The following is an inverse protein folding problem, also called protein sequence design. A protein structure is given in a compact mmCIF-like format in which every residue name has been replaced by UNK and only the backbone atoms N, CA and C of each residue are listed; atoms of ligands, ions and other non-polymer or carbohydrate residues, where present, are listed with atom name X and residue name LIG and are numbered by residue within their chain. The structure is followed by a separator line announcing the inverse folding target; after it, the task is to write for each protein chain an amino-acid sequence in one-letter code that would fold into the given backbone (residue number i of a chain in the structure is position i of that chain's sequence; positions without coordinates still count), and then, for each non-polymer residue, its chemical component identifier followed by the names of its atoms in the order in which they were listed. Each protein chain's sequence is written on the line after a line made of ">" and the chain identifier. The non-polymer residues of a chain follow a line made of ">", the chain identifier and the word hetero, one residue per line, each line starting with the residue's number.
data_IF_813750519519
#
_entry.id   IF_813750519519
#
_cell.length_a   1.000
_cell.length_b   1.000
_cell.length_c   1.000
_cell.angle_alpha   90.00
_cell.angle_beta   90.00
_cell.angle_gamma   90.00
#
_symmetry.space_group_name_H-M   'P 1'
#
loop_
_entity.id
_entity.type
_entity.pdbx_description
1 polymer ?
#
# COMPACT_ATOMS: atom_id res chain seq x y z
N UNK A 1 -8.01 19.40 -15.80
CA UNK A 1 -9.00 18.11 -15.62
C UNK A 1 -10.24 18.41 -16.19
N UNK A 2 -11.01 19.18 -16.61
CA UNK A 2 -12.02 19.48 -17.06
C UNK A 2 -11.85 18.73 -18.81
N UNK A 3 -10.93 19.94 -19.27
CA UNK A 3 -10.92 19.71 -20.58
C UNK A 3 -9.85 18.11 -20.87
N UNK A 4 -9.17 17.54 -20.02
CA UNK A 4 -8.81 16.07 -20.30
C UNK A 4 -10.16 15.37 -20.45
N UNK A 5 -10.74 15.06 -19.14
CA UNK A 5 -11.77 14.04 -18.85
C UNK A 5 -13.15 14.29 -20.01
N UNK A 6 -13.27 15.56 -20.00
CA UNK A 6 -14.69 16.39 -20.52
C UNK A 6 -15.62 16.64 -19.59
N UNK A 7 -15.34 16.66 -18.34
CA UNK A 7 -16.13 17.31 -17.35
C UNK A 7 -17.01 18.51 -17.62
N UNK A 8 -17.92 18.74 -18.21
CA UNK A 8 -18.79 19.50 -18.90
C UNK A 8 -18.10 20.52 -20.52
N UNK A 9 -17.38 19.14 -20.76
CA UNK A 9 -16.92 20.23 -22.09
C UNK A 9 -16.37 19.16 -22.88
N UNK A 10 -16.26 19.33 -23.98
CA UNK A 10 -15.77 18.47 -25.37
C UNK A 10 -14.06 17.80 -25.19
N UNK A 11 -13.66 16.51 -24.11
CA UNK A 11 -12.52 16.41 -24.05
C UNK A 11 -11.31 16.85 -25.33
N UNK A 12 -10.26 17.50 -25.23
CA UNK A 12 -9.14 18.12 -25.77
C UNK A 12 -8.07 18.25 -24.98
N UNK A 13 -7.26 16.58 -25.72
CA UNK A 13 -6.11 16.28 -24.76
C UNK A 13 -4.79 17.24 -25.13
N UNK A 14 -4.88 17.73 -26.46
CA UNK A 14 -3.89 19.03 -27.20
C UNK A 14 -4.03 20.13 -26.22
N UNK A 15 -4.69 20.56 -26.16
CA UNK A 15 -5.19 22.03 -25.15
C UNK A 15 -4.82 21.71 -23.68
N UNK A 16 -5.21 20.47 -22.78
CA UNK A 16 -5.47 20.07 -21.88
C UNK A 16 -3.63 20.05 -21.69
N UNK A 17 -2.71 19.60 -22.57
CA UNK A 17 -1.40 19.97 -22.23
C UNK A 17 -0.53 21.08 -22.67
N UNK A 18 -1.26 21.78 -23.20
CA UNK A 18 -0.78 23.33 -23.64
C UNK A 18 -0.94 23.72 -22.05
N UNK A 19 -2.35 24.04 -21.25
CA UNK A 19 -2.71 24.52 -20.43
C UNK A 19 -1.61 23.85 -19.32
N UNK A 20 -1.44 22.56 -18.86
CA UNK A 20 -0.28 21.92 -18.07
C UNK A 20 1.31 22.62 -18.01
N UNK A 21 1.72 23.09 -19.32
CA UNK A 21 2.63 23.24 -19.71
C UNK A 21 2.63 24.46 -19.31
N UNK A 22 1.87 25.38 -19.53
CA UNK A 22 2.13 26.39 -19.42
C UNK A 22 1.61 27.05 -17.72
N UNK A 23 1.03 26.26 -17.01
CA UNK A 23 0.75 26.23 -15.43
C UNK A 23 2.26 25.59 -14.93
N UNK A 24 3.06 24.67 -15.11
CA UNK A 24 4.15 23.64 -14.71
C UNK A 24 5.49 25.14 -14.80
N UNK A 25 5.10 26.10 -16.08
CA UNK A 25 6.30 26.75 -16.35
C UNK A 25 6.26 28.41 -15.85
N UNK A 26 4.82 28.51 -15.55
CA UNK A 26 4.28 29.97 -15.75
C UNK A 26 5.44 30.59 -14.52
N UNK A 27 6.16 31.78 -14.54
CA UNK A 27 6.68 32.59 -13.20
C UNK A 27 6.12 33.00 -12.18
N UNK A 28 4.48 33.38 -12.62
CA UNK A 28 3.46 34.04 -11.36
C UNK A 28 2.92 32.73 -11.04
N UNK A 29 3.27 31.27 -11.22
CA UNK A 29 2.35 30.05 -10.36
C UNK A 29 3.48 30.02 -9.36
N UNK A 30 2.30 29.56 -8.16
CA UNK A 30 3.02 29.08 -6.95
C UNK A 30 3.70 28.02 -7.14
N UNK A 31 4.69 27.61 -6.33
CA UNK A 31 5.52 25.96 -6.32
C UNK A 31 4.19 24.84 -6.06
N UNK A 32 3.47 24.98 -5.25
CA UNK A 32 2.30 23.80 -5.51
C UNK A 32 1.34 23.89 -6.58
N UNK A 33 1.25 24.98 -7.13
CA UNK A 33 0.92 24.45 -8.74
C UNK A 33 1.45 24.28 -9.83
N UNK A 34 2.97 24.00 -9.77
CA UNK A 34 4.07 23.88 -10.38
C UNK A 34 3.69 22.41 -10.32
N UNK A 35 3.82 22.11 -9.00
CA UNK A 35 4.27 20.29 -8.53
C UNK A 35 3.29 19.47 -8.99
N UNK A 36 1.94 19.86 -8.81
CA UNK A 36 0.46 19.49 -9.57
C UNK A 36 0.40 19.10 -11.02
N UNK A 37 0.94 20.49 -11.53
CA UNK A 37 0.83 20.68 -13.08
C UNK A 37 1.77 19.56 -13.60
N UNK A 38 3.23 19.44 -13.23
CA UNK A 38 4.22 18.43 -12.98
C UNK A 38 3.86 16.65 -13.07
N UNK A 39 2.94 16.27 -12.12
CA UNK A 39 2.47 15.84 -11.35
C UNK A 39 1.21 14.97 -12.30
N UNK A 40 0.33 15.79 -13.14
CA UNK A 40 -0.48 15.66 -14.40
C UNK A 40 -0.14 15.31 -16.19
N UNK A 41 1.42 15.95 -15.64
CA UNK A 41 2.44 15.47 -17.00
C UNK A 41 2.58 14.33 -17.11
N UNK A 42 3.12 13.96 -16.12
CA UNK A 42 3.39 12.20 -15.36
C UNK A 42 2.18 11.39 -16.29
N UNK A 43 1.23 11.69 -15.86
CA UNK A 43 -0.07 10.71 -16.37
C UNK A 43 -0.40 10.64 -17.49
N UNK A 44 -0.28 12.65 -18.02
CA UNK A 44 -0.55 12.38 -19.76
C UNK A 44 0.14 11.91 -20.43
N UNK A 45 1.78 12.17 -20.28
CA UNK A 45 2.91 10.88 -21.14
C UNK A 45 2.44 9.33 -21.06
N UNK A 46 1.91 8.87 -20.02
CA UNK A 46 1.52 7.55 -19.48
C UNK A 46 0.50 7.41 -20.15
N UNK A 47 -0.61 7.52 -20.21
CA UNK A 47 -1.77 7.78 -21.03
C UNK A 47 -1.68 7.77 -22.74
N UNK A 48 -0.82 8.21 -23.37
CA UNK A 48 -0.15 8.25 -24.44
C UNK A 48 -0.24 6.61 -24.80
N UNK A 49 0.69 5.53 -24.18
CA UNK A 49 1.17 4.72 -24.43
C UNK A 49 0.07 3.54 -24.25
N UNK A 50 -0.70 3.61 -23.32
CA UNK A 50 -1.84 2.33 -22.96
C UNK A 50 -2.59 1.70 -23.93
N UNK A 51 -2.70 1.94 -25.39
CA UNK A 51 -3.28 1.81 -26.69
C UNK A 51 -2.35 0.69 -27.10
N UNK A 52 -0.86 0.62 -26.93
CA UNK A 52 -0.16 0.00 -28.07
C UNK A 52 0.90 -1.04 -26.97
N UNK A 53 0.47 -0.70 -25.51
CA UNK A 53 1.02 -1.88 -24.12
C UNK A 53 2.89 -1.29 -23.89
N UNK A 54 3.35 -0.22 -25.21
CA UNK A 54 4.34 -0.01 -25.32
C UNK A 54 5.00 1.63 -24.73
N UNK A 55 5.62 1.80 -24.03
CA UNK A 55 6.41 3.17 -23.62
C UNK A 55 7.62 3.42 -24.74
N UNK A 56 6.86 4.42 -25.07
CA UNK A 56 8.13 5.19 -26.87
C UNK A 56 9.02 6.17 -25.51
N UNK A 57 10.36 5.73 -25.71
CA UNK A 57 11.53 6.32 -24.80
C UNK A 57 11.03 8.31 -25.23
N UNK A 58 10.46 8.46 -25.86
CA UNK A 58 10.49 10.23 -26.00
C UNK A 58 9.67 10.55 -24.74
N UNK A 59 8.35 9.77 -24.86
CA UNK A 59 7.55 9.91 -23.43
C UNK A 59 7.75 9.59 -21.96
N UNK A 60 8.55 7.93 -22.16
CA UNK A 60 9.59 7.98 -21.10
C UNK A 60 10.13 8.79 -20.41
N UNK A 61 11.46 9.49 -20.94
CA UNK A 61 12.03 10.37 -20.85
C UNK A 61 11.51 11.55 -20.38
N UNK A 62 10.38 12.14 -21.05
CA UNK A 62 9.53 13.35 -20.84
C UNK A 62 8.83 12.89 -19.01
N UNK A 63 8.37 12.04 -19.17
CA UNK A 63 7.66 11.96 -18.12
C UNK A 63 8.45 11.95 -16.65
N UNK A 64 9.40 11.11 -16.58
CA UNK A 64 11.27 11.07 -15.91
C UNK A 64 11.22 12.66 -15.59
N UNK A 65 11.35 13.63 -16.91
CA UNK A 65 11.54 14.83 -16.40
C UNK A 65 10.61 15.72 -15.37
N UNK A 66 9.12 15.84 -15.78
CA UNK A 66 7.95 16.34 -14.96
C UNK A 66 8.41 15.47 -14.10
N UNK A 67 8.27 13.94 -13.54
CA UNK A 67 8.84 13.39 -11.96
C UNK A 67 9.53 14.13 -11.52
N UNK A 68 10.90 14.21 -11.85
CA UNK A 68 11.81 14.97 -11.28
C UNK A 68 11.95 16.70 -10.95
N UNK A 69 11.01 17.27 -11.44
CA UNK A 69 10.84 18.36 -11.37
C UNK A 69 9.67 18.47 -10.17
N UNK A 70 8.44 17.81 -10.59
CA UNK A 70 7.05 17.49 -9.16
C UNK A 70 8.17 16.68 -7.83
N UNK A 71 9.09 16.12 -8.29
CA UNK A 71 9.82 15.68 -6.86
C UNK A 71 10.50 16.74 -6.12
N UNK A 72 11.49 17.84 -6.84
CA UNK A 72 12.09 18.62 -6.46
C UNK A 72 11.02 19.55 -5.63
N UNK A 73 9.86 20.06 -6.40
CA UNK A 73 9.18 21.41 -6.15
C UNK A 73 8.41 20.90 -4.89
N UNK A 74 7.98 19.14 -5.03
CA UNK A 74 7.62 18.91 -3.50
C UNK A 74 8.19 18.99 -2.39
N UNK A 75 9.55 18.51 -2.54
CA UNK A 75 10.14 18.74 -0.96
C UNK A 75 10.62 20.20 -0.61
N UNK A 76 10.46 21.39 -1.82
CA UNK A 76 10.26 22.65 -1.46
C UNK A 76 9.22 23.03 -0.87
N UNK A 77 7.91 22.80 -1.12
CA UNK A 77 6.64 23.23 -0.38
C UNK A 77 6.05 22.31 0.93
N UNK A 78 6.26 21.35 0.88
CA UNK A 78 5.87 20.06 1.60
C UNK A 78 6.24 20.26 3.04
N UNK A 79 5.83 20.19 4.06
CA UNK A 79 6.29 19.61 5.48
C UNK A 79 8.05 18.70 5.70
N UNK A 80 8.90 19.48 6.30
CA UNK A 80 10.06 17.62 6.36
C UNK A 80 9.24 16.98 6.90
N UNK A 81 9.80 15.46 6.30
CA UNK A 81 9.42 14.32 6.11
C UNK A 81 8.41 14.01 5.44
N UNK A 82 7.45 14.85 4.61
CA UNK A 82 6.27 14.51 3.90
C UNK A 82 6.85 13.71 2.84
N UNK A 83 5.91 12.58 2.25
CA UNK A 83 6.27 12.01 0.92
C UNK A 83 6.32 12.92 -0.23
N UNK A 84 7.08 12.27 -1.37
CA UNK A 84 6.48 13.23 -2.73
C UNK A 84 5.00 13.09 -2.74
N UNK A 85 4.70 13.39 -4.15
CA UNK A 85 3.15 13.41 -4.69
C UNK A 85 2.94 11.81 -5.00
N UNK A 86 1.86 11.43 -4.74
CA UNK A 86 1.56 10.07 -4.94
C UNK A 86 1.24 10.04 -6.85
N UNK A 87 1.48 10.72 -7.43
CA UNK A 87 2.22 10.30 -8.83
C UNK A 87 3.57 10.49 -9.13
N UNK A 88 3.96 10.88 -8.30
CA UNK A 88 5.50 10.74 -8.63
C UNK A 88 6.17 8.99 -8.07
N UNK A 89 5.51 9.08 -6.92
CA UNK A 89 5.75 7.34 -6.24
C UNK A 89 5.16 6.53 -6.82
N UNK A 90 3.86 7.05 -7.89
CA UNK A 90 3.10 5.80 -8.77
C UNK A 90 4.28 5.58 -10.12
N UNK A 91 4.74 6.71 -10.57
CA UNK A 91 5.59 6.76 -11.69
C UNK A 91 7.02 5.87 -11.24
N UNK A 92 7.54 6.68 -10.46
CA UNK A 92 8.66 5.96 -9.62
C UNK A 92 8.38 4.25 -9.34
N UNK A 93 7.92 3.94 -9.18
CA UNK A 93 7.41 2.86 -8.37
C UNK A 93 6.84 1.40 -9.80
N UNK A 94 6.23 1.84 -10.85
CA UNK A 94 5.56 1.10 -11.34
C UNK A 94 6.31 1.03 -12.95
N UNK A 95 6.76 2.60 -13.07
CA UNK A 95 7.55 2.63 -14.68
C UNK A 95 8.76 2.91 -14.27
N UNK A 96 9.20 3.70 -13.56
CA UNK A 96 10.72 4.12 -13.69
C UNK A 96 11.64 3.13 -13.17
N UNK A 97 11.42 1.88 -11.90
CA UNK A 97 11.72 0.77 -11.70
C UNK A 97 12.11 0.12 -12.85
N UNK A 98 11.17 -0.35 -13.46
CA UNK A 98 11.16 -1.17 -14.88
C UNK A 98 12.20 -0.71 -15.65
N UNK A 99 12.27 0.14 -16.44
CA UNK A 99 12.97 0.81 -17.46
C UNK A 99 13.95 1.04 -16.78
N UNK A 100 14.46 1.46 -15.67
CA UNK A 100 15.67 2.50 -15.33
C UNK A 100 16.95 1.45 -14.96
N UNK A 101 16.87 -0.16 -15.49
CA UNK A 101 18.08 -1.55 -15.48
C UNK A 101 18.37 -0.95 -17.10
N UNK A 102 17.65 -1.13 -18.20
CA UNK A 102 17.61 -0.78 -19.16
C UNK A 102 18.57 0.51 -20.20
N UNK A 103 17.53 1.63 -19.64
CA UNK A 103 18.01 2.66 -19.60
C UNK A 103 18.44 3.44 -18.70
N UNK A 104 20.11 3.53 -18.88
CA UNK A 104 20.95 3.93 -17.86
C UNK A 104 20.89 5.42 -17.60
N UNK A 105 20.20 6.23 -18.42
CA UNK A 105 20.31 7.91 -18.85
C UNK A 105 18.88 8.18 -17.15
N UNK A 106 17.92 7.38 -17.33
CA UNK A 106 17.29 7.44 -16.02
C UNK A 106 17.79 7.70 -14.72
N UNK A 107 18.75 6.56 -14.22
CA UNK A 107 19.27 6.81 -13.15
C UNK A 107 20.43 7.64 -12.95
N UNK A 108 20.95 8.64 -14.19
CA UNK A 108 21.98 9.70 -14.12
C UNK A 108 21.32 11.30 -13.76
N UNK A 109 20.26 11.32 -14.91
CA UNK A 109 19.42 12.90 -14.80
C UNK A 109 18.48 12.91 -13.87
N UNK A 110 18.04 12.00 -13.15
CA UNK A 110 16.37 12.22 -12.75
C UNK A 110 16.52 11.69 -10.80
N UNK A 111 17.45 12.85 -10.26
CA UNK A 111 18.31 12.36 -9.18
C UNK A 111 17.07 12.55 -7.85
N UNK A 112 16.44 13.83 -8.45
CA UNK A 112 15.09 14.06 -7.52
C UNK A 112 13.88 12.99 -6.88
N UNK A 113 13.67 12.62 -8.12
CA UNK A 113 12.53 11.62 -7.86
C UNK A 113 13.20 10.16 -7.62
N UNK A 114 14.42 9.64 -7.58
CA UNK A 114 15.10 8.73 -7.12
C UNK A 114 15.07 9.09 -5.69
N UNK A 115 15.71 10.18 -5.28
CA UNK A 115 15.46 10.29 -4.25
C UNK A 115 14.11 10.62 -3.13
N UNK A 116 13.17 10.71 -4.05
CA UNK A 116 12.01 10.96 -3.60
C UNK A 116 11.30 9.18 -3.03
N UNK A 117 12.08 7.94 -4.26
CA UNK A 117 11.52 6.66 -3.96
C UNK A 117 12.23 6.40 -2.90
N UNK A 118 13.71 6.53 -2.77
CA UNK A 118 14.25 6.16 -1.57
C UNK A 118 14.03 6.63 -0.18
N UNK A 119 13.43 8.14 -0.26
CA UNK A 119 12.88 8.42 1.10
C UNK A 119 11.45 7.61 1.26
N UNK A 120 10.61 7.32 0.29
CA UNK A 120 9.47 6.43 0.57
C UNK A 120 9.44 5.21 0.98
N UNK A 121 11.00 4.59 0.53
CA UNK A 121 11.21 3.05 0.60
C UNK A 121 11.93 3.28 1.88
N UNK A 122 12.18 4.33 2.19
CA UNK A 122 13.05 4.24 4.10
C UNK A 122 11.81 4.58 4.70
N UNK A 123 10.87 5.46 4.80
CA UNK A 123 9.95 5.37 5.45
C UNK A 123 9.08 4.31 5.61
N UNK A 124 9.04 3.40 4.15
CA UNK A 124 8.11 1.67 4.39
C UNK A 124 8.86 0.84 5.42
N UNK A 125 10.12 0.92 5.13
CA UNK A 125 10.97 0.06 5.97
C UNK A 125 10.70 0.27 7.90
N UNK A 126 11.32 1.77 7.90
CA UNK A 126 11.13 2.51 9.20
C UNK A 126 9.69 1.47 9.93
N UNK A 127 8.45 1.78 9.21
CA UNK A 127 6.97 1.52 9.94
C UNK A 127 7.01 -0.20 9.69
N UNK A 128 7.40 -0.26 8.93
CA UNK A 128 7.82 -2.16 8.84
C UNK A 128 8.33 -2.66 10.10
N UNK A 129 9.77 -1.99 10.30
CA UNK A 129 9.77 -2.35 11.58
C UNK A 129 9.81 -1.80 12.65
N UNK A 130 8.51 -0.98 12.99
CA UNK A 130 8.27 -0.59 14.02
C UNK A 130 6.96 -1.77 14.74
N UNK A 131 6.54 -1.61 13.35
CA UNK A 131 5.07 -2.72 13.76
C UNK A 131 5.50 -4.11 14.07
N UNK A 132 6.87 -4.55 13.36
CA UNK A 132 7.42 -5.89 13.46
C UNK A 132 7.53 -5.78 15.25
N UNK A 133 8.43 -4.51 15.54
CA UNK A 133 8.89 -4.39 17.36
C UNK A 133 7.41 -4.45 18.15
N UNK A 134 6.23 -3.76 17.79
CA UNK A 134 5.13 -4.07 18.56
C UNK A 134 4.58 -5.63 18.03
N UNK A 135 4.72 -5.92 17.21
CA UNK A 135 4.14 -7.54 17.20
C UNK A 135 4.87 -8.37 17.95
N UNK A 136 5.93 -8.33 18.28
CA UNK A 136 7.01 -9.03 19.06
C UNK A 136 7.09 -8.83 20.45
N UNK A 137 6.46 -7.40 20.72
CA UNK A 137 5.67 -7.06 22.57
C UNK A 137 4.23 -7.56 22.77
N UNK A 138 3.72 -7.68 21.95
CA UNK A 138 2.53 -7.99 21.64
C UNK A 138 1.62 -9.30 20.83
N UNK A 139 2.21 -10.15 20.65
CA UNK A 139 2.31 -11.34 19.49
C UNK A 139 0.65 -11.63 19.23
N UNK A 140 -0.02 -12.08 20.48
CA UNK A 140 -1.40 -12.21 20.43
C UNK A 140 -2.56 -11.29 20.11
N UNK A 141 -1.86 -9.81 20.25
CA UNK A 141 -3.14 -8.58 20.24
C UNK A 141 -3.23 -8.36 18.49
N UNK A 142 -2.73 -8.91 17.82
CA UNK A 142 -2.66 -8.48 16.10
C UNK A 142 -2.92 -9.66 15.44
N UNK A 143 -3.24 -10.95 16.30
CA UNK A 143 -3.93 -11.82 15.26
C UNK A 143 -4.95 -12.62 15.87
N UNK A 144 -5.95 -12.97 15.12
CA UNK A 144 -6.87 -13.78 15.34
C UNK A 144 -5.85 -15.31 15.70
N UNK A 145 -6.60 -15.61 17.27
CA UNK A 145 -6.23 -16.56 17.95
C UNK A 145 -7.09 -18.13 17.45
N UNK A 146 -8.05 -18.22 16.67
CA UNK A 146 -9.02 -19.61 16.13
C UNK A 146 -7.50 -20.12 15.47
N UNK A 147 -7.58 -21.17 15.68
CA UNK A 147 -6.93 -22.19 14.81
C UNK A 147 -7.01 -21.88 13.16
N UNK A 148 -6.59 -21.40 12.00
CA UNK A 148 -6.35 -21.69 10.87
C UNK A 148 -6.70 -20.24 10.43
N UNK A 149 -7.76 -19.50 11.08
CA UNK A 149 -8.01 -18.25 10.50
C UNK A 149 -7.35 -17.33 9.94
N UNK A 150 -5.83 -17.09 10.67
CA UNK A 150 -4.78 -16.15 10.34
C UNK A 150 -4.77 -14.79 10.06
N UNK A 151 -6.28 -14.06 10.16
CA UNK A 151 -6.68 -12.67 10.51
C UNK A 151 -5.69 -12.02 11.20
N UNK A 152 -5.02 -11.37 10.77
CA UNK A 152 -4.20 -9.88 11.82
C UNK A 152 -4.59 -8.39 11.46
N UNK A 153 -4.20 -7.56 11.85
CA UNK A 153 -4.73 -6.47 12.19
C UNK A 153 -3.36 -5.54 12.08
N UNK A 154 -3.25 -4.13 11.77
CA UNK A 154 -2.08 -3.37 11.68
C UNK A 154 -2.15 -2.60 13.00
N UNK A 155 -3.58 -2.46 13.71
CA UNK A 155 -3.95 -2.02 14.96
C UNK A 155 -4.81 -3.22 16.20
N UNK A 156 -4.32 -3.03 17.67
CA UNK A 156 -4.74 -3.98 18.35
C UNK A 156 -6.17 -3.52 18.83
N UNK A 157 -6.49 -2.98 18.07
CA UNK A 157 -7.95 -2.53 18.75
C UNK A 157 -9.11 -3.24 17.80
N UNK A 158 -9.23 -3.34 16.36
CA UNK A 158 -9.66 -4.56 15.40
C UNK A 158 -9.91 -5.30 15.58
N UNK A 159 -9.51 -6.34 16.20
CA UNK A 159 -9.52 -7.83 17.35
C UNK A 159 -10.39 -7.58 18.43
N UNK A 160 -11.42 -8.64 18.66
CA UNK A 160 -11.88 -8.66 20.16
C UNK A 160 -11.56 -9.42 20.83
N UNK A 161 -11.14 -9.32 22.05
CA UNK A 161 -10.39 -9.90 22.92
C UNK A 161 -11.06 -10.62 24.02
N UNK A 162 -10.55 -11.85 24.90
CA UNK A 162 -11.64 -12.66 25.55
C UNK A 162 -11.56 -11.71 26.93
N UNK A 163 -12.99 -11.52 27.15
CA UNK A 163 -13.73 -11.27 27.70
C UNK A 163 -13.43 -11.65 29.67
N UNK A 164 -12.82 -13.12 29.89
CA UNK A 164 -12.61 -13.74 30.88
C UNK A 164 -11.24 -13.04 31.42
N UNK A 165 -11.06 -13.73 32.98
CA UNK A 165 -9.73 -13.06 33.68
C UNK A 165 -8.52 -13.60 33.63
N UNK A 166 -8.26 -13.89 32.10
CA UNK A 166 -6.56 -14.43 31.60
C UNK A 166 -5.93 -13.08 31.96
N UNK A 167 -4.53 -13.54 31.81
CA UNK A 167 -3.48 -12.18 32.33
C UNK A 167 -3.93 -11.48 30.64
N UNK A 168 -3.57 -10.34 30.72
CA UNK A 168 -3.86 -9.25 29.22
C UNK A 168 -2.54 -9.20 28.41
N UNK A 169 -1.36 -10.00 28.17
CA UNK A 169 -0.28 -10.37 27.90
C UNK A 169 -0.65 -11.93 27.20
N UNK A 170 -1.35 -12.68 27.72
CA UNK A 170 -1.70 -13.90 27.16
C UNK A 170 -3.15 -14.17 26.60
N UNK A 171 -4.08 -12.80 26.41
CA UNK A 171 -5.42 -12.80 26.58
C UNK A 171 -5.23 -12.77 24.70
N UNK A 172 -5.83 -14.30 24.27
CA UNK A 172 -6.31 -14.15 23.00
C UNK A 172 -7.01 -13.07 22.40
N UNK A 173 -7.04 -12.21 20.93
CA UNK A 173 -7.66 -11.60 20.28
C UNK A 173 -8.49 -12.51 19.13
N UNK A 174 -9.59 -12.57 18.89
CA UNK A 174 -10.36 -12.73 17.74
C UNK A 174 -10.95 -11.66 16.55
N UNK A 175 -11.12 -12.19 15.05
CA UNK A 175 -11.60 -11.38 14.31
C UNK A 175 -13.37 -11.45 14.04
N UNK A 176 -13.69 -12.34 15.29
CA UNK A 176 -15.45 -12.47 14.79
C UNK A 176 -15.91 -13.38 16.01
N UNK A 177 -16.90 -13.26 16.55
CA UNK A 177 -17.58 -13.95 17.64
C UNK A 177 -17.12 -15.38 17.23
N UNK A 178 -17.52 -15.42 16.38
CA UNK A 178 -17.57 -17.65 15.62
C UNK A 178 -15.91 -18.11 15.94
N UNK A 179 -15.19 -17.48 15.61
CA UNK A 179 -13.57 -17.84 15.99
C UNK A 179 -13.52 -17.97 17.17
N UNK A 180 -13.99 -16.76 18.28
CA UNK A 180 -13.73 -16.89 19.76
C UNK A 180 -14.82 -18.12 20.23
N UNK A 181 -15.89 -18.96 19.92
CA UNK A 181 -16.57 -19.65 19.77
C UNK A 181 -15.44 -20.83 19.46
N UNK A 182 -15.04 -21.13 18.21
CA UNK A 182 -14.80 -21.94 17.87
C UNK A 182 -13.37 -22.17 18.98
N UNK A 183 -12.45 -21.41 19.37
CA UNK A 183 -11.17 -21.59 19.64
C UNK A 183 -11.58 -21.98 21.65
N UNK A 184 -12.56 -21.18 21.83
CA UNK A 184 -13.75 -21.56 23.78
C UNK A 184 -13.29 -22.79 24.31
N UNK A 185 -13.07 -23.95 23.16
CA UNK A 185 -12.83 -25.46 23.54
C UNK A 185 -11.35 -25.73 24.47
N UNK A 186 -10.50 -25.04 23.53
CA UNK A 186 -8.98 -24.70 23.68
C UNK A 186 -8.62 -24.14 24.90
N UNK A 187 -8.97 -22.71 24.72
CA UNK A 187 -8.74 -21.35 25.90
C UNK A 187 -9.41 -21.53 26.84
N UNK A 188 -10.48 -22.04 27.07
CA UNK A 188 -10.96 -22.29 28.20
C UNK A 188 -10.42 -23.03 29.93
N UNK A 189 -9.61 -24.07 29.52
CA UNK A 189 -8.79 -24.15 30.73
C UNK A 189 -7.39 -23.27 31.27
N UNK A 190 -7.08 -22.16 30.03
CA UNK A 190 -6.54 -21.45 30.08
C UNK A 190 -6.92 -19.72 30.72
N UNK A 191 -8.10 -19.56 30.42
CA UNK A 191 -8.90 -18.77 30.80
C UNK A 191 -9.20 -17.98 32.25
N UNK A 192 -7.78 -17.85 32.51
CA UNK A 192 -7.43 -17.69 34.81
C UNK A 192 -6.32 -16.94 34.27
N UNK A 193 -5.88 -16.39 35.86
CA UNK A 193 -4.81 -15.22 35.98
C UNK A 193 -3.69 -16.32 35.74
N UNK A 194 -2.70 -16.18 35.83
CA UNK A 194 -0.89 -16.88 35.84
C UNK A 194 -1.15 -18.21 35.12
N UNK A 195 -2.06 -18.53 34.65
CA UNK A 195 -2.29 -19.76 33.40
C UNK A 195 -1.38 -18.74 32.30
N UNK A 196 -0.91 -20.43 31.48
CA UNK A 196 -0.01 -20.54 30.80
C UNK A 196 -0.84 -19.92 29.10
N UNK A 197 -0.09 -19.27 27.88
CA UNK A 197 -0.85 -19.02 26.75
C UNK A 197 -1.68 -20.19 25.65
N UNK A 198 -2.74 -20.21 25.86
CA UNK A 198 -3.59 -21.12 24.58
C UNK A 198 -3.39 -20.48 23.51
N UNK A 199 -2.68 -19.67 22.60
CA UNK A 199 -2.60 -19.17 21.45
C UNK A 199 -1.34 -20.07 20.72
N UNK A 200 -1.72 -21.52 20.39
CA UNK A 200 -0.60 -21.83 19.34
C UNK A 200 0.05 -20.81 18.51
N UNK A 201 1.54 -20.76 18.54
CA UNK A 201 2.40 -20.30 17.31
C UNK A 201 2.60 -21.00 16.22
N UNK A 202 2.27 -20.42 15.26
CA UNK A 202 2.24 -21.88 14.05
C UNK A 202 3.57 -21.27 13.15
N UNK A 203 4.41 -20.40 13.68
CA UNK A 203 5.84 -20.28 13.18
C UNK A 203 5.31 -19.05 12.07
N UNK A 204 4.43 -18.18 11.82
CA UNK A 204 3.77 -17.65 10.63
C UNK A 204 4.28 -16.18 10.76
N UNK A 205 4.45 -15.68 12.09
CA UNK A 205 5.25 -14.28 11.84
C UNK A 205 6.76 -14.06 11.08
N UNK A 206 7.24 -15.22 10.96
CA UNK A 206 8.33 -15.36 10.11
C UNK A 206 8.37 -14.63 8.62
N UNK A 207 7.11 -13.85 8.27
CA UNK A 207 7.30 -12.98 7.14
C UNK A 207 7.16 -12.08 7.38
N UNK A 208 8.15 -11.51 7.62
CA UNK A 208 8.76 -9.99 8.25
C UNK A 208 8.89 -9.11 7.26
N UNK A 209 8.73 -9.44 6.01
CA UNK A 209 8.97 -8.38 4.71
C UNK A 209 7.30 -8.27 4.74
N UNK A 210 6.07 -8.35 5.18
CA UNK A 210 5.18 -8.30 4.74
C UNK A 210 4.60 -7.52 5.48
N UNK A 211 4.80 -6.90 6.43
CA UNK A 211 4.22 -5.83 7.12
C UNK A 211 3.69 -4.75 6.76
N UNK A 212 2.32 -4.02 7.51
CA UNK A 212 1.91 -3.02 7.06
C UNK A 212 3.35 -1.81 7.08
N UNK A 213 3.62 -0.53 5.68
CA UNK A 213 4.60 0.36 5.98
C UNK A 213 4.02 1.51 6.89
N UNK A 214 2.45 1.22 8.03
CA UNK A 214 2.36 2.55 8.11
C UNK A 214 0.74 2.05 8.81
N UNK A 215 0.57 2.64 10.31
CA UNK A 215 -0.86 2.12 10.72
C UNK A 215 -1.70 2.62 10.53
N UNK A 216 -2.63 2.31 9.65
CA UNK A 216 -3.61 2.88 9.15
C UNK A 216 -4.80 3.63 9.92
N UNK A 217 -5.13 5.08 9.75
CA UNK A 217 -5.80 5.87 10.90
C UNK A 217 -6.89 5.12 11.59
N UNK A 218 -7.93 4.21 10.72
CA UNK A 218 -8.97 3.42 11.39
C UNK A 218 -8.48 2.03 11.73
N UNK A 219 -6.96 0.90 10.87
CA UNK A 219 -6.68 0.25 11.02
C UNK A 219 -7.50 -1.05 9.77
N UNK A 220 -6.71 -1.90 9.93
CA UNK A 220 -6.65 -2.55 8.62
C UNK A 220 -6.71 -3.95 9.06
N UNK A 221 -7.41 -4.78 8.25
CA UNK A 221 -7.50 -6.49 8.78
C UNK A 221 -6.91 -6.83 7.39
N UNK A 222 -5.52 -8.01 7.79
CA UNK A 222 -5.09 -8.50 7.14
C UNK A 222 -5.15 -9.87 6.97
N UNK A 223 -4.88 -10.65 5.72
CA UNK A 223 -4.91 -12.00 5.82
C UNK A 223 -4.21 -12.28 4.60
N UNK A 224 -2.91 -13.59 4.91
CA UNK A 224 -2.23 -14.08 4.22
C UNK A 224 -2.54 -14.88 3.15
N UNK A 225 -2.23 -14.67 1.57
CA UNK A 225 -2.86 -15.37 0.85
C UNK A 225 -2.03 -16.32 -0.28
N UNK A 226 -1.78 -17.89 -0.01
CA UNK A 226 -1.50 -18.26 -0.63
C UNK A 226 -1.33 -19.07 -2.12
N UNK A 227 -0.79 -17.96 -3.16
CA UNK A 227 -1.81 -18.25 -4.21
C UNK A 227 -1.16 -19.90 -4.80
N UNK A 228 -1.56 -20.63 -5.96
CA UNK A 228 -1.36 -21.55 -6.83
C UNK A 228 -0.17 -22.07 -6.61
N UNK A 229 0.47 -20.89 -7.16
CA UNK A 229 2.51 -20.73 -7.44
C UNK A 229 3.25 -20.89 -6.39
N UNK A 230 2.50 -21.07 -5.38
CA UNK A 230 3.05 -21.11 -3.91
C UNK A 230 4.06 -19.87 -3.25
N UNK A 231 3.19 -19.12 -4.22
CA UNK A 231 3.54 -17.40 -3.66
C UNK A 231 2.76 -17.07 -2.37
N UNK A 232 3.37 -16.32 -1.56
CA UNK A 232 2.63 -15.63 -0.24
C UNK A 232 2.56 -14.07 -0.61
N UNK A 233 1.50 -13.74 -0.15
CA UNK A 233 1.03 -12.11 -0.42
C UNK A 233 0.15 -11.90 0.67
N UNK A 234 0.59 -10.62 1.26
CA UNK A 234 -0.24 -10.50 2.53
C UNK A 234 -1.30 -9.31 2.14
N UNK A 235 -2.70 -9.83 2.00
CA UNK A 235 -3.75 -8.89 1.26
C UNK A 235 -4.31 -8.10 2.46
N UNK A 236 -4.23 -6.75 2.41
CA UNK A 236 -4.71 -5.85 3.11
C UNK A 236 -5.89 -4.90 3.21
N UNK A 237 -6.96 -4.86 3.81
CA UNK A 237 -8.22 -3.92 3.42
C UNK A 237 -8.89 -3.55 5.05
N UNK A 238 -8.91 -1.68 5.07
CA UNK A 238 -9.32 -1.11 5.80
C UNK A 238 -11.11 -1.07 5.78
N UNK A 239 -12.15 -2.05 4.90
CA UNK A 239 -13.29 -1.60 4.10
C UNK A 239 -13.65 -2.95 4.17
N UNK A 240 -13.07 -3.98 4.32
CA UNK A 240 -13.61 -5.65 4.68
C UNK A 240 -13.42 -6.40 5.30
N UNK A 241 -14.45 -6.99 5.67
CA UNK A 241 -15.16 -7.69 7.01
C UNK A 241 -13.71 -9.11 7.11
N UNK A 242 -13.50 -9.55 8.14
CA UNK A 242 -13.02 -10.49 8.42
C UNK A 242 -13.45 -12.27 7.57
N UNK A 243 -14.76 -11.82 7.62
CA UNK A 243 -15.21 -13.05 6.56
C UNK A 243 -14.84 -12.74 4.89
N UNK A 244 -15.22 -11.45 4.27
CA UNK A 244 -14.72 -11.22 3.20
C UNK A 244 -13.45 -11.61 3.09
N UNK A 245 -12.15 -11.71 3.72
CA UNK A 245 -10.91 -11.63 3.66
C UNK A 245 -10.67 -13.10 3.49
N UNK A 246 -11.54 -13.79 4.11
CA UNK A 246 -11.44 -15.59 4.19
C UNK A 246 -11.67 -15.73 3.03
N UNK A 247 -12.44 -15.45 2.08
CA UNK A 247 -13.12 -15.29 1.02
C UNK A 247 -12.71 -15.51 -0.31
N UNK A 248 -11.83 -13.87 -0.02
CA UNK A 248 -10.94 -13.94 -1.03
C UNK A 248 -9.48 -15.21 -0.68
N UNK A 249 -9.05 -15.19 0.19
CA UNK A 249 -8.35 -16.11 0.60
C UNK A 249 -8.08 -17.63 -0.36
N UNK A 250 -9.41 -17.82 0.21
CA UNK A 250 -9.68 -19.55 -0.51
C UNK A 250 -10.05 -19.05 -1.75
N UNK A 251 -10.44 -18.17 -2.49
CA UNK A 251 -10.71 -17.74 -3.82
C UNK A 251 -9.38 -17.74 -4.80
N UNK A 252 -8.61 -16.98 -4.25
CA UNK A 252 -6.94 -16.84 -4.64
C UNK A 252 -6.21 -18.28 -4.20
N UNK A 253 -6.53 -19.28 -3.24
CA UNK A 253 -5.76 -20.40 -3.38
C UNK A 253 -6.27 -21.77 -4.69
N UNK A 254 -7.12 -20.81 -5.28
CA UNK A 254 -7.69 -21.85 -6.65
C UNK A 254 -7.15 -21.39 -8.04
N UNK A 255 -6.45 -20.29 -7.68
CA UNK A 255 -6.24 -19.26 -8.95
C UNK A 255 -4.45 -19.32 -9.25
N UNK A 256 -3.98 -19.72 -10.92
CA UNK A 256 -2.19 -19.27 -10.45
C UNK A 256 -2.72 -18.04 -10.31
N UNK A 257 -0.86 -17.07 -10.06
CA UNK A 257 -0.72 -16.36 -10.45
C UNK A 257 -0.40 -15.40 -11.48
N UNK A 258 -1.71 -14.79 -12.46
CA UNK A 258 -1.14 -14.08 -13.53
C UNK A 258 -2.38 -14.67 -14.14
N UNK A 259 -3.30 -15.18 -14.13
CA UNK A 259 -4.81 -15.95 -14.69
C UNK A 259 -6.04 -14.60 -14.72
N UNK A 260 -5.38 -13.44 -14.90
CA UNK A 260 -6.25 -12.29 -15.58
C UNK A 260 -6.20 -11.15 -14.59
N UNK A 261 -7.08 -10.12 -15.31
CA UNK A 261 -6.80 -8.39 -14.66
C UNK A 261 -7.74 -8.40 -12.80
N UNK A 262 -7.80 -9.12 -12.46
CA UNK A 262 -8.31 -9.10 -10.97
C UNK A 262 -7.48 -8.48 -10.16
N UNK A 263 -6.35 -8.87 -10.03
CA UNK A 263 -5.04 -7.96 -9.30
C UNK A 263 -4.58 -6.81 -9.24
N UNK A 264 -4.93 -6.16 -10.71
CA UNK A 264 -4.25 -4.92 -11.12
C UNK A 264 -5.35 -4.05 -10.37
N UNK A 265 -6.36 -4.75 -10.28
CA UNK A 265 -7.58 -3.45 -9.52
C UNK A 265 -7.50 -3.67 -8.18
N UNK A 266 -6.96 -4.58 -7.52
CA UNK A 266 -6.83 -4.64 -6.44
C UNK A 266 -5.32 -3.68 -5.58
N UNK A 267 -4.48 -3.97 -6.53
CA UNK A 267 -2.83 -3.05 -6.20
C UNK A 267 -3.26 -1.41 -6.33
N UNK A 268 -4.75 -1.28 -6.85
CA UNK A 268 -5.22 0.34 -6.34
C UNK A 268 -5.61 0.94 -5.18
N UNK A 269 -5.68 -0.02 -4.18
CA UNK A 269 -7.08 -0.12 -3.32
C UNK A 269 -6.03 0.38 -1.93
N UNK A 270 -4.83 0.44 -1.90
CA UNK A 270 -3.70 1.65 -0.88
C UNK A 270 -3.19 3.27 -0.95
N UNK A 271 -3.79 3.78 -2.06
CA UNK A 271 -3.65 5.13 -1.95
C UNK A 271 -4.41 6.16 -1.19
N UNK A 272 -4.75 5.72 0.03
CA UNK A 272 -5.39 6.49 0.94
C UNK A 272 -4.84 7.64 1.01
N UNK A 273 -5.32 8.94 0.90
CA UNK A 273 -4.93 10.20 1.19
C UNK A 273 -4.56 10.50 2.18
N UNK A 274 -3.77 10.34 2.84
CA UNK A 274 -3.44 11.23 4.35
C UNK A 274 -3.75 12.63 4.53
N UNK A 275 -4.93 12.90 4.72
CA UNK A 275 -5.21 14.55 5.00
C UNK A 275 -4.56 15.30 5.71
#
# INVERSE_FOLDING_TARGET
>A
MRLGVGLACTPDRRRSHEYLVRAAYSSSASKKVKAMAHGLLIAWFLDACEKDGTIRSRYLLAASHHCNEAAKLCREVSPKGACASPAVLFFMKNVFEKFSPTVVELNYWYKDAIKALDERNKQISKGQAKMAQKRLKNPHRYRCAAPGCKVQSDTGKMLSQCSGACDRDKKPAYCSKECQKADWKNHKPFCRPGAECSVIDDGFFDVVGTAPSSESANGALQIPVEFADGKKVLFSSSTMDPQMLKEIRELASKRNYGDGPVLDTIQHVEFSEVD
#
